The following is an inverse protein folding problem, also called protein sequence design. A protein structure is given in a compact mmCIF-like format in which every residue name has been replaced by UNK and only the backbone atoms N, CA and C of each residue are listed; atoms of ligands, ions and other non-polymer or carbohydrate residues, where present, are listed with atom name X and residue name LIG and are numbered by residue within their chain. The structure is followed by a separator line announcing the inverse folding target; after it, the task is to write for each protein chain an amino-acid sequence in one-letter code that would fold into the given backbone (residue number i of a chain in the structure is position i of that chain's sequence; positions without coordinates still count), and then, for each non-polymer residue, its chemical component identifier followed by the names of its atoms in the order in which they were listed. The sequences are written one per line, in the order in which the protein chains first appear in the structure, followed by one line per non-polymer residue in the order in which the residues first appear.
data_IF_056286017762
#
_entry.id   IF_056286017762
#
_cell.length_a   1.000
_cell.length_b   1.000
_cell.length_c   1.000
_cell.angle_alpha   90.00
_cell.angle_beta   90.00
_cell.angle_gamma   90.00
#
_symmetry.space_group_name_H-M   'P 1'
#
loop_
_entity.id
_entity.type
_entity.pdbx_description
1 polymer ?
#
# COMPACT_ATOMS: atom_id res chain seq x y z
N UNK A 1 56.79 -37.57 -9.33
CA UNK A 1 55.84 -38.21 -8.32
C UNK A 1 55.11 -37.13 -7.29
N UNK A 2 55.79 -35.97 -7.07
CA UNK A 2 55.37 -35.05 -6.38
C UNK A 2 54.27 -34.34 -6.60
N UNK A 3 54.02 -34.52 -8.28
CA UNK A 3 53.08 -33.93 -8.70
C UNK A 3 51.72 -34.01 -8.79
N UNK A 4 51.46 -35.88 -8.24
CA UNK A 4 50.64 -36.86 -8.09
C UNK A 4 49.68 -36.13 -6.50
N UNK A 5 50.45 -36.05 -5.94
CA UNK A 5 50.35 -35.20 -4.70
C UNK A 5 49.91 -33.68 -4.68
N UNK A 6 50.54 -33.40 -5.33
CA UNK A 6 50.30 -31.52 -5.95
C UNK A 6 48.59 -31.52 -6.21
N UNK A 7 48.15 -32.39 -7.20
CA UNK A 7 47.03 -32.04 -7.77
C UNK A 7 45.99 -32.75 -6.66
N UNK A 8 46.16 -33.71 -5.82
CA UNK A 8 45.32 -34.18 -4.85
C UNK A 8 45.26 -32.64 -3.79
N UNK A 9 46.09 -31.98 -3.90
CA UNK A 9 46.31 -31.04 -2.44
C UNK A 9 45.11 -29.56 -3.22
N UNK A 10 45.52 -29.51 -4.48
CA UNK A 10 44.98 -28.53 -5.49
C UNK A 10 43.49 -28.62 -5.53
N UNK A 11 43.04 -29.85 -5.63
CA UNK A 11 41.65 -30.32 -6.01
C UNK A 11 40.94 -29.46 -4.80
N UNK A 12 40.85 -29.65 -3.54
CA UNK A 12 40.25 -29.58 -1.97
C UNK A 12 40.23 -28.24 -1.94
N UNK A 13 41.52 -27.34 -2.21
CA UNK A 13 41.15 -26.26 -2.86
C UNK A 13 40.37 -25.41 -3.16
N UNK A 14 40.45 -25.84 -4.59
CA UNK A 14 39.87 -25.51 -5.88
C UNK A 14 38.21 -25.66 -5.06
N UNK A 15 37.91 -26.81 -4.72
CA UNK A 15 36.13 -27.12 -4.57
C UNK A 15 35.85 -26.00 -3.54
N UNK A 16 36.80 -25.58 -2.80
CA UNK A 16 36.71 -24.72 -1.52
C UNK A 16 36.37 -23.01 -2.10
N UNK A 17 36.99 -22.65 -2.83
CA UNK A 17 36.91 -21.77 -3.98
C UNK A 17 35.79 -21.71 -4.54
N UNK A 18 35.21 -22.45 -5.08
CA UNK A 18 34.16 -22.83 -5.89
C UNK A 18 33.23 -22.49 -5.10
N UNK A 19 32.57 -23.34 -3.87
CA UNK A 19 32.20 -23.10 -2.92
C UNK A 19 31.46 -21.65 -2.67
N UNK A 20 32.69 -21.64 -1.75
CA UNK A 20 33.10 -19.93 -1.55
C UNK A 20 32.38 -18.89 -2.50
N UNK A 21 32.83 -19.08 -3.73
CA UNK A 21 32.05 -18.11 -4.72
C UNK A 21 30.47 -18.17 -5.06
N UNK A 22 30.06 -19.60 -5.49
CA UNK A 22 28.70 -19.63 -5.23
C UNK A 22 27.78 -19.17 -3.94
N UNK A 23 28.54 -19.54 -3.00
CA UNK A 23 27.89 -19.37 -1.68
C UNK A 23 27.90 -17.18 -1.66
N UNK A 24 28.86 -16.69 -2.31
CA UNK A 24 28.75 -15.23 -2.24
C UNK A 24 27.36 -14.97 -3.41
N UNK A 25 27.81 -15.64 -4.33
CA UNK A 25 26.94 -15.19 -5.96
C UNK A 25 25.27 -15.11 -5.00
N UNK A 26 24.84 -16.16 -4.82
CA UNK A 26 23.65 -16.63 -3.94
C UNK A 26 23.64 -15.99 -3.30
N UNK A 27 23.89 -15.58 -2.12
CA UNK A 27 23.80 -14.15 -1.36
C UNK A 27 23.53 -13.21 -1.64
N UNK A 28 24.09 -12.30 -2.73
CA UNK A 28 24.09 -11.38 -3.74
C UNK A 28 22.81 -11.21 -4.02
N UNK A 29 22.55 -12.11 -4.92
CA UNK A 29 21.30 -12.52 -5.87
C UNK A 29 19.88 -12.27 -4.81
N UNK A 30 20.08 -13.33 -3.76
CA UNK A 30 18.47 -13.13 -2.43
C UNK A 30 19.04 -11.67 -1.56
N UNK A 31 19.94 -11.74 -1.69
CA UNK A 31 20.04 -10.06 -0.68
C UNK A 31 19.04 -8.66 -2.13
N UNK A 32 19.70 -8.82 -3.30
CA UNK A 32 18.89 -7.71 -4.15
C UNK A 32 17.42 -8.28 -4.55
N UNK A 33 17.00 -9.34 -4.25
CA UNK A 33 15.68 -10.01 -4.85
C UNK A 33 15.30 -9.33 -3.52
N UNK A 34 15.35 -9.67 -2.24
CA UNK A 34 15.08 -9.04 -1.06
C UNK A 34 14.71 -7.86 -0.64
N UNK A 35 15.90 -6.90 -1.45
CA UNK A 35 15.69 -5.46 -1.60
C UNK A 35 14.62 -4.66 -2.61
N UNK A 36 14.16 -5.69 -3.37
CA UNK A 36 13.32 -5.43 -4.50
C UNK A 36 11.99 -5.58 -3.57
N UNK A 37 11.84 -6.54 -3.37
CA UNK A 37 10.35 -7.11 -2.50
C UNK A 37 10.09 -6.23 -1.66
N UNK A 38 11.27 -5.68 -0.66
CA UNK A 38 11.10 -5.00 0.44
C UNK A 38 10.51 -3.31 -0.20
N UNK A 39 11.18 -2.71 -1.34
CA UNK A 39 10.67 -1.49 -1.62
C UNK A 39 9.46 -1.45 -2.05
N UNK A 40 8.75 -3.09 -3.08
CA UNK A 40 7.44 -3.31 -3.34
C UNK A 40 6.65 -2.99 -2.27
N UNK A 41 7.23 -3.75 -0.39
CA UNK A 41 5.96 -3.56 0.43
C UNK A 41 6.08 -2.24 1.02
N UNK A 42 7.38 -1.56 1.06
CA UNK A 42 7.50 -0.32 1.38
C UNK A 42 6.26 0.91 0.78
N UNK A 43 5.75 0.54 -0.13
CA UNK A 43 5.14 1.17 -0.81
C UNK A 43 3.67 1.00 -0.77
N UNK A 44 3.21 1.45 0.55
CA UNK A 44 1.77 0.68 0.75
C UNK A 44 1.15 1.61 0.52
N UNK A 45 -0.05 1.93 0.10
CA UNK A 45 -1.14 2.66 0.06
C UNK A 45 -1.75 3.31 1.47
N UNK A 46 -1.92 3.98 2.01
CA UNK A 46 -2.34 4.63 3.33
C UNK A 46 -3.28 5.68 3.51
N UNK A 47 -4.29 5.31 2.99
CA UNK A 47 -5.09 6.41 2.75
C UNK A 47 -5.96 6.11 4.75
N UNK A 48 -6.37 7.59 4.91
CA UNK A 48 -7.00 7.69 6.13
C UNK A 48 -8.15 8.92 6.22
N UNK A 49 -9.04 8.79 6.13
CA UNK A 49 -9.94 9.57 6.20
C UNK A 49 -10.54 9.80 7.68
N UNK A 50 -10.06 11.36 7.48
CA UNK A 50 -9.43 12.35 8.41
C UNK A 50 -10.94 12.48 9.38
N UNK A 51 -11.73 13.33 8.32
CA UNK A 51 -12.78 13.65 8.86
C UNK A 51 -14.32 13.62 7.85
N UNK A 52 -15.34 13.46 8.36
CA UNK A 52 -16.62 13.25 7.13
C UNK A 52 -17.64 14.60 8.05
N UNK A 53 -17.58 15.28 6.94
CA UNK A 53 -18.53 16.97 7.43
C UNK A 53 -20.01 16.68 6.44
N UNK A 54 -21.22 17.01 7.59
CA UNK A 54 -22.59 16.65 6.65
C UNK A 54 -22.91 18.08 6.41
N UNK A 55 -23.16 18.48 5.29
CA UNK A 55 -23.11 19.60 4.22
C UNK A 55 -24.84 20.07 3.55
N UNK A 56 -25.30 20.47 3.41
CA UNK A 56 -26.65 20.63 2.55
C UNK A 56 -26.77 19.46 1.88
N UNK A 57 -27.43 18.42 1.90
CA UNK A 57 -27.72 17.70 0.48
C UNK A 57 -26.28 17.09 0.03
N UNK A 58 -25.05 17.19 1.45
CA UNK A 58 -24.22 16.65 0.90
C UNK A 58 -23.54 16.32 1.78
N UNK A 59 -22.32 15.02 1.93
CA UNK A 59 -21.52 14.85 2.69
C UNK A 59 -19.91 14.70 1.92
N UNK A 60 -19.05 15.38 2.87
CA UNK A 60 -18.03 15.93 2.52
C UNK A 60 -16.88 14.88 3.28
N UNK A 61 -16.31 14.07 2.58
CA UNK A 61 -15.01 13.41 3.42
C UNK A 61 -13.90 13.98 2.77
N UNK A 62 -13.45 13.92 4.14
CA UNK A 62 -11.86 14.79 4.01
C UNK A 62 -10.80 13.18 4.20
N UNK A 63 -10.35 13.20 3.14
CA UNK A 63 -9.42 11.81 2.97
C UNK A 63 -7.95 12.33 2.79
N UNK A 64 -6.82 11.46 3.81
CA UNK A 64 -5.75 11.73 3.66
C UNK A 64 -4.91 11.00 3.20
N UNK A 65 -3.79 11.63 2.20
CA UNK A 65 -2.54 9.88 1.66
C UNK A 65 -1.81 10.38 2.69
N UNK A 66 -1.53 9.46 3.83
CA UNK A 66 -0.34 9.58 5.00
C UNK A 66 0.75 8.49 4.32
N UNK A 67 1.02 7.64 3.21
CA UNK A 67 2.19 7.21 2.79
C UNK A 67 2.78 7.42 1.66
N UNK A 68 3.86 6.97 1.20
CA UNK A 68 4.81 7.56 0.34
C UNK A 68 4.33 7.57 -1.42
N UNK A 69 2.93 7.00 -1.63
CA UNK A 69 2.81 6.51 -2.80
C UNK A 69 1.59 7.66 -3.22
N UNK A 70 1.30 8.00 -4.25
CA UNK A 70 -0.35 8.49 -4.89
C UNK A 70 -1.33 6.78 -4.93
N UNK A 71 -2.26 7.60 -4.11
CA UNK A 71 -3.27 6.56 -4.10
C UNK A 71 -4.52 7.00 -4.90
N UNK A 72 -4.82 6.30 -5.96
CA UNK A 72 -6.44 6.38 -6.67
C UNK A 72 -7.47 5.61 -6.23
N UNK A 73 -8.59 6.52 -5.88
CA UNK A 73 -9.66 6.31 -5.13
C UNK A 73 -10.54 5.85 -6.46
N UNK A 74 -11.26 4.81 -6.43
CA UNK A 74 -12.40 4.66 -7.47
C UNK A 74 -13.92 4.53 -7.46
N UNK A 75 -13.86 3.96 -5.97
CA UNK A 75 -15.23 4.03 -5.45
C UNK A 75 -15.46 4.30 -4.23
N UNK A 76 -16.73 4.82 -4.20
CA UNK A 76 -17.21 5.14 -2.76
C UNK A 76 -18.57 5.15 -2.09
N UNK A 77 -18.41 4.19 -0.95
CA UNK A 77 -19.63 3.80 -0.48
C UNK A 77 -20.35 4.70 0.81
N UNK A 78 -21.60 4.50 0.95
CA UNK A 78 -22.22 5.46 2.07
C UNK A 78 -23.21 4.55 2.70
N UNK A 79 -23.00 3.66 3.48
CA UNK A 79 -23.80 2.44 4.55
C UNK A 79 -24.20 1.58 3.26
N UNK A 80 -23.19 1.35 2.52
CA UNK A 80 -22.74 -0.09 1.50
C UNK A 80 -23.48 0.16 0.06
N UNK A 81 -23.92 1.59 -0.13
CA UNK A 81 -24.50 2.00 -1.37
C UNK A 81 -23.24 3.02 -2.10
N UNK A 82 -23.27 2.16 -3.22
CA UNK A 82 -22.09 2.80 -4.15
C UNK A 82 -22.70 4.32 -4.86
N UNK A 83 -21.81 5.21 -4.45
CA UNK A 83 -22.14 6.64 -4.57
C UNK A 83 -21.98 7.17 -6.32
N UNK A 84 -21.14 5.91 -7.08
CA UNK A 84 -20.99 6.68 -8.25
C UNK A 84 -19.85 7.46 -8.60
N UNK A 85 -18.92 8.00 -7.83
CA UNK A 85 -18.12 8.46 -7.74
C UNK A 85 -17.12 8.88 -9.22
N UNK A 86 -16.37 10.11 -9.57
CA UNK A 86 -15.45 9.79 -10.50
C UNK A 86 -14.32 9.77 -9.54
N UNK A 87 -13.46 8.66 -10.00
CA UNK A 87 -12.16 8.25 -9.84
C UNK A 87 -11.01 9.81 -9.40
N UNK A 88 -10.85 9.60 -8.83
CA UNK A 88 -9.24 10.78 -8.00
C UNK A 88 -8.42 9.95 -7.38
N UNK A 89 -7.12 10.80 -8.05
CA UNK A 89 -5.87 10.67 -7.01
C UNK A 89 -5.71 11.48 -5.73
N UNK A 90 -5.25 10.71 -4.81
CA UNK A 90 -4.53 11.24 -3.61
C UNK A 90 -2.84 11.26 -3.76
N UNK A 91 -2.39 12.45 -3.78
CA UNK A 91 -0.77 12.51 -3.90
C UNK A 91 -0.49 11.79 -2.64
N UNK A 92 1.23 11.56 -2.33
CA UNK A 92 1.63 11.12 -1.22
C UNK A 92 1.69 12.59 -0.01
N UNK A 93 1.31 12.30 1.05
CA UNK A 93 1.25 13.50 2.22
C UNK A 93 0.14 14.56 1.92
N UNK A 94 -1.15 14.15 1.07
CA UNK A 94 -1.41 15.22 0.36
C UNK A 94 -3.01 14.76 0.91
N UNK A 95 -4.02 15.98 0.88
CA UNK A 95 -5.30 16.25 1.17
C UNK A 95 -5.88 15.74 -0.08
N UNK A 96 -7.03 15.07 0.14
CA UNK A 96 -8.27 15.19 -0.98
C UNK A 96 -9.68 15.90 -0.09
N UNK A 97 -10.35 16.73 -0.68
CA UNK A 97 -11.93 16.70 -0.13
C UNK A 97 -12.98 16.07 -1.02
N UNK A 98 -13.70 15.09 -0.72
CA UNK A 98 -14.50 14.29 -1.97
C UNK A 98 -16.14 14.95 -1.32
N UNK A 99 -17.02 15.62 -2.32
CA UNK A 99 -17.95 15.82 -1.83
C UNK A 99 -18.93 14.93 -2.92
N UNK A 100 -19.79 14.10 -1.69
CA UNK A 100 -20.69 13.09 -2.59
C UNK A 100 -22.33 14.40 -2.12
N UNK A 101 -23.23 14.15 -2.89
CA UNK A 101 -24.53 14.33 -2.86
C UNK A 101 -25.04 13.17 -2.37
N UNK A 102 -25.64 13.40 -0.84
CA UNK A 102 -26.46 12.57 -0.30
C UNK A 102 -27.29 13.50 0.08
N UNK A 103 -28.42 12.37 0.80
CA UNK A 103 -29.40 12.99 1.49
C UNK A 103 -29.69 12.18 2.87
N UNK A 104 -28.74 12.97 4.00
CA UNK A 104 -28.51 11.95 5.02
C UNK A 104 -29.53 13.00 6.14
N UNK A 105 -30.15 12.18 6.94
CA UNK A 105 -30.86 12.53 7.89
C UNK A 105 -30.27 12.77 9.51
N UNK A 106 -30.70 13.93 10.27
CA UNK A 106 -30.01 14.19 11.25
C UNK A 106 -30.12 13.13 12.60
N UNK A 107 -29.23 12.87 13.05
CA UNK A 107 -28.88 12.02 14.31
C UNK A 107 -28.22 10.53 13.67
N UNK A 108 -28.42 10.05 12.28
CA UNK A 108 -28.14 9.06 11.84
C UNK A 108 -26.91 8.85 11.72
N UNK A 109 -26.67 7.59 11.75
CA UNK A 109 -24.88 7.27 11.72
C UNK A 109 -24.66 6.35 10.43
N UNK A 110 -23.29 7.09 9.69
CA UNK A 110 -23.27 6.62 8.40
C UNK A 110 -21.66 5.85 8.29
N UNK A 111 -21.61 5.09 7.32
CA UNK A 111 -20.20 4.61 7.40
C UNK A 111 -20.06 4.86 5.74
N UNK A 112 -18.87 5.51 5.66
CA UNK A 112 -18.14 5.77 4.51
C UNK A 112 -17.18 4.80 3.83
N UNK A 113 -17.15 4.18 2.99
CA UNK A 113 -16.02 3.25 2.18
C UNK A 113 -15.67 3.67 1.27
N UNK A 114 -13.88 3.94 0.94
CA UNK A 114 -13.70 4.27 -0.01
C UNK A 114 -13.06 2.87 -0.78
N UNK A 115 -12.44 2.91 -1.91
CA UNK A 115 -11.72 1.65 -2.66
C UNK A 115 -10.83 2.43 -3.30
N UNK A 116 -9.40 1.68 -3.33
CA UNK A 116 -8.69 1.83 -4.19
C UNK A 116 -8.39 0.93 -5.44
N UNK A 117 -7.88 1.78 -6.78
CA UNK A 117 -7.81 0.65 -7.80
C UNK A 117 -6.90 -0.62 -7.23
N UNK A 118 -6.25 -0.54 -6.38
CA UNK A 118 -5.69 -1.52 -5.95
C UNK A 118 -6.38 -2.49 -4.94
N UNK A 119 -7.98 -2.23 -4.40
CA UNK A 119 -8.68 -3.12 -4.32
C UNK A 119 -8.42 -2.79 -2.81
N UNK A 120 -7.78 -2.23 -2.34
CA UNK A 120 -8.08 -1.88 -1.13
C UNK A 120 -8.93 -0.91 -0.12
N UNK A 121 -9.67 -0.95 1.12
CA UNK A 121 -10.87 -0.40 1.10
C UNK A 121 -10.18 0.50 2.47
N UNK A 122 -11.12 1.58 2.62
CA UNK A 122 -11.04 2.38 4.08
C UNK A 122 -12.14 2.64 4.66
N UNK A 123 -12.25 2.84 5.71
CA UNK A 123 -13.88 2.64 6.48
C UNK A 123 -13.89 4.23 7.38
N UNK A 124 -14.81 4.65 7.49
CA UNK A 124 -15.28 5.79 8.85
C UNK A 124 -16.40 5.88 8.70
N UNK A 125 -16.96 5.54 10.01
CA UNK A 125 -18.34 5.95 10.32
C UNK A 125 -18.64 7.14 11.26
N UNK A 126 -19.32 7.94 11.08
CA UNK A 126 -19.23 9.50 11.55
C UNK A 126 -21.16 9.31 11.91
N UNK A 127 -21.17 10.06 12.63
CA UNK A 127 -23.43 10.38 13.40
C UNK A 127 -23.05 12.00 12.75
N UNK A 128 -24.57 11.86 11.73
CA UNK A 128 -24.98 13.49 11.79
C UNK A 128 -25.33 14.51 12.85
N UNK A 129 -25.11 15.62 12.54
CA UNK A 129 -25.08 15.95 13.98
C UNK A 129 -26.80 16.05 13.88
N UNK A 130 -27.75 16.44 15.03
CA UNK A 130 -28.81 16.65 15.30
C UNK A 130 -29.43 18.22 15.13
N UNK A 131 -28.56 18.90 15.37
CA UNK A 131 -29.35 20.25 15.17
C UNK A 131 -28.84 20.94 13.66
#
# INVERSE_FOLDING_TARGET
MKLFKNKKALSPVVASIILIAVTVAVSIAVAAWMGALTFTFMATEQIKITDVVFATNTIRVYVKNTGTSPVTITKAWINGADQSISSFTVSANSQYILNMTYSWTAGNTYEVKLQSSSGNAFYRTETAPTS
#
